data_IF_597254918048
#
_entry.id   IF_597254918048
#
_cell.length_a   1.000
_cell.length_b   1.000
_cell.length_c   1.000
_cell.angle_alpha   90.00
_cell.angle_beta   90.00
_cell.angle_gamma   90.00
#
_symmetry.space_group_name_H-M   'P 1'
#
loop_
_entity.id
_entity.type
_entity.pdbx_description
1 polymer ?
#
# COMPACT_ATOMS: atom_id res chain seq x y z
N UNK A 1 -5.16 -7.88 28.18
CA UNK A 1 -6.19 -7.29 27.34
C UNK A 1 -7.25 -8.50 26.28
N UNK A 2 -7.69 -9.28 26.24
CA UNK A 2 -8.18 -10.38 25.68
C UNK A 2 -8.58 -9.72 24.37
N UNK A 3 -7.84 -10.26 22.49
CA UNK A 3 -8.19 -10.10 21.96
C UNK A 3 -9.65 -10.27 21.66
N UNK A 4 -10.57 -9.10 21.40
CA UNK A 4 -12.12 -9.10 21.27
C UNK A 4 -12.17 -9.73 19.59
N UNK A 5 -12.78 -10.54 19.27
CA UNK A 5 -12.97 -10.99 17.94
C UNK A 5 -14.24 -9.94 17.32
N UNK A 6 -14.18 -9.77 16.12
CA UNK A 6 -14.60 -8.55 15.44
C UNK A 6 -16.23 -9.08 15.08
N UNK A 7 -16.74 -10.11 15.77
CA UNK A 7 -17.93 -11.28 15.55
C UNK A 7 -18.69 -10.99 16.75
N UNK A 8 -17.94 -10.23 17.94
CA UNK A 8 -18.39 -9.82 19.32
C UNK A 8 -18.76 -8.10 19.42
N UNK A 9 -18.93 -7.48 18.84
CA UNK A 9 -18.95 -6.05 18.61
C UNK A 9 -20.25 -5.66 19.58
N UNK A 10 -21.59 -6.05 19.34
CA UNK A 10 -22.34 -5.87 19.45
C UNK A 10 -22.91 -5.99 21.00
N UNK A 11 -21.74 -6.50 22.09
CA UNK A 11 -21.48 -6.89 23.28
C UNK A 11 -20.47 -5.76 23.90
N UNK A 12 -20.10 -4.98 23.42
CA UNK A 12 -19.17 -4.33 24.17
C UNK A 12 -20.03 -2.84 24.82
N UNK A 13 -19.63 -2.46 25.75
CA UNK A 13 -20.00 -1.00 26.36
C UNK A 13 -20.13 0.12 25.22
N UNK A 14 -21.01 0.98 25.33
CA UNK A 14 -21.19 1.93 24.52
C UNK A 14 -21.32 3.27 24.99
N UNK A 15 -20.58 4.18 25.08
CA UNK A 15 -19.61 4.61 24.07
C UNK A 15 -18.30 3.72 23.87
N UNK A 16 -17.66 3.61 23.38
CA UNK A 16 -16.59 3.27 23.72
C UNK A 16 -15.10 4.16 23.22
N UNK A 17 -14.23 4.21 24.33
CA UNK A 17 -13.40 5.00 24.42
C UNK A 17 -12.01 4.69 23.01
N UNK A 18 -11.68 5.59 22.63
CA UNK A 18 -10.61 5.97 21.46
C UNK A 18 -9.97 4.87 21.40
N UNK A 19 -9.39 4.91 22.49
CA UNK A 19 -8.05 3.61 22.64
C UNK A 19 -8.77 2.25 22.69
N UNK A 20 -10.14 1.77 23.33
CA UNK A 20 -10.75 0.91 22.93
C UNK A 20 -10.88 0.75 21.29
N UNK A 21 -11.43 1.72 20.72
CA UNK A 21 -11.65 1.84 19.23
C UNK A 21 -10.46 1.42 18.27
N UNK A 22 -9.58 2.11 18.96
CA UNK A 22 -8.25 1.90 18.17
C UNK A 22 -7.60 0.61 18.01
N UNK A 23 -7.95 -0.26 19.33
CA UNK A 23 -7.28 -1.24 19.79
C UNK A 23 -7.99 -2.28 18.88
N UNK A 24 -9.45 -1.95 18.92
CA UNK A 24 -10.10 -2.92 18.30
C UNK A 24 -9.71 -2.93 16.59
N UNK A 25 -9.91 -1.67 15.85
CA UNK A 25 -9.55 -1.64 14.65
C UNK A 25 -7.94 -2.41 14.02
N UNK A 26 -7.05 -2.40 14.99
CA UNK A 26 -5.91 -2.89 15.11
C UNK A 26 -5.38 -2.85 13.64
N UNK A 27 -4.71 -1.26 13.39
CA UNK A 27 -4.69 -1.00 11.91
C UNK A 27 -3.40 -2.16 11.20
N UNK A 28 -4.21 -2.51 10.18
CA UNK A 28 -2.98 -2.99 8.88
C UNK A 28 -2.73 -2.22 7.79
N UNK A 29 -1.40 -2.13 7.79
CA UNK A 29 -0.93 -1.35 6.78
C UNK A 29 -0.86 -1.80 5.38
N UNK A 30 -1.61 -1.41 4.25
CA UNK A 30 -0.94 -2.53 3.21
C UNK A 30 -0.21 -2.16 2.46
N UNK A 31 0.57 -1.25 2.59
CA UNK A 31 1.69 -0.64 2.23
C UNK A 31 2.56 0.01 3.16
N UNK A 32 3.84 -0.24 2.90
CA UNK A 32 4.98 0.59 4.10
C UNK A 32 6.20 0.09 3.58
N UNK A 33 6.93 1.12 2.97
CA UNK A 33 8.45 1.12 2.26
C UNK A 33 9.85 1.20 3.62
N UNK A 34 9.73 1.15 4.80
CA UNK A 34 10.29 1.80 6.13
C UNK A 34 11.42 1.04 5.60
N UNK A 35 11.31 -0.25 5.22
CA UNK A 35 12.41 -1.48 5.24
C UNK A 35 13.62 -0.92 3.52
N UNK A 36 13.29 -0.43 2.54
CA UNK A 36 13.73 0.60 2.07
C UNK A 36 15.37 1.51 2.40
N UNK A 37 14.75 2.29 3.35
CA UNK A 37 15.86 2.47 3.90
C UNK A 37 16.77 1.89 4.81
N UNK A 38 16.39 0.82 5.21
CA UNK A 38 17.39 -0.17 5.90
C UNK A 38 18.23 -0.46 4.61
N UNK A 39 17.93 -1.10 3.53
CA UNK A 39 18.66 -1.41 2.13
C UNK A 39 19.78 0.03 1.93
N UNK A 40 19.11 1.16 2.31
CA UNK A 40 19.75 2.45 1.34
C UNK A 40 20.88 2.76 2.66
N UNK A 41 20.47 3.03 3.97
CA UNK A 41 20.88 3.90 5.04
C UNK A 41 21.52 3.30 5.95
N UNK A 42 21.08 1.82 6.21
CA UNK A 42 21.49 1.11 7.52
C UNK A 42 20.50 1.27 8.55
N UNK A 43 19.35 2.02 8.50
CA UNK A 43 18.61 2.21 9.40
C UNK A 43 18.44 0.89 10.29
N UNK A 44 18.21 1.53 11.32
CA UNK A 44 17.83 0.08 12.15
C UNK A 44 16.36 0.45 12.68
N UNK A 45 15.11 -0.74 12.37
CA UNK A 45 13.70 -0.12 12.33
C UNK A 45 13.32 -0.05 14.15
N UNK A 46 14.14 -0.89 14.60
CA UNK A 46 13.40 -0.54 16.45
C UNK A 46 14.56 0.33 16.93
N UNK A 47 15.35 0.60 16.78
CA UNK A 47 16.25 2.06 17.10
C UNK A 47 15.57 3.10 16.76
N UNK A 48 14.73 3.18 15.49
CA UNK A 48 14.27 4.13 14.77
C UNK A 48 15.56 5.20 14.33
N UNK A 49 16.92 4.75 14.21
CA UNK A 49 17.80 6.13 13.87
C UNK A 49 17.54 7.20 12.97
N UNK A 50 17.04 8.09 13.55
CA UNK A 50 16.62 9.16 11.93
C UNK A 50 18.39 9.93 11.64
N UNK A 51 19.30 9.35 12.13
CA UNK A 51 20.49 10.36 11.54
C UNK A 51 21.05 9.26 10.75
N UNK A 52 20.49 8.09 10.03
CA UNK A 52 20.95 7.00 10.08
C UNK A 52 21.56 7.36 7.97
N UNK A 53 20.31 8.98 7.44
CA UNK A 53 19.95 9.24 6.48
C UNK A 53 21.61 10.17 6.10
N UNK A 54 21.93 10.82 7.15
CA UNK A 54 23.24 11.88 7.41
C UNK A 54 24.59 10.15 6.81
N UNK A 55 24.11 9.12 6.89
CA UNK A 55 25.15 8.47 6.33
C UNK A 55 24.91 8.23 4.74
N UNK A 56 23.65 8.49 4.37
CA UNK A 56 23.68 8.14 3.01
C UNK A 56 23.77 9.49 1.96
N UNK A 57 24.79 9.82 1.30
CA UNK A 57 24.64 11.43 1.00
C UNK A 57 23.90 11.36 -0.42
N UNK A 58 23.20 10.29 -0.55
CA UNK A 58 22.01 10.32 -2.03
C UNK A 58 20.62 10.62 -0.76
N UNK A 59 20.37 9.83 0.36
CA UNK A 59 19.26 10.36 1.07
C UNK A 59 19.13 11.64 1.53
N UNK A 60 20.44 12.04 2.25
CA UNK A 60 20.46 13.67 2.71
C UNK A 60 20.18 14.44 1.93
N UNK A 61 20.95 14.62 0.42
CA UNK A 61 20.13 15.50 -0.70
C UNK A 61 19.14 15.63 -1.10
N UNK A 62 18.34 14.13 -1.11
CA UNK A 62 16.87 14.22 -1.59
C UNK A 62 16.38 14.59 -0.14
N UNK A 63 16.41 14.65 1.34
CA UNK A 63 15.90 15.64 2.43
C UNK A 63 16.12 16.91 2.13
N UNK A 64 17.41 17.60 1.42
CA UNK A 64 17.50 19.02 1.06
C UNK A 64 16.60 19.38 -0.05
N UNK A 65 16.44 18.25 -1.03
CA UNK A 65 15.91 18.90 -2.30
C UNK A 65 13.93 18.67 -2.18
N UNK A 66 13.67 18.07 -0.93
CA UNK A 66 12.43 17.76 -0.86
C UNK A 66 11.84 19.29 -0.42
N UNK A 67 10.80 19.88 -1.09
CA UNK A 67 10.14 21.11 -0.86
C UNK A 67 9.63 20.93 0.78
N UNK A 68 9.58 20.29 1.16
CA UNK A 68 8.93 20.22 2.53
C UNK A 68 10.29 19.49 3.70
N UNK A 69 10.85 19.03 2.87
CA UNK A 69 12.37 18.48 4.20
C UNK A 69 12.88 19.33 4.84
N UNK A 70 12.38 20.56 4.86
CA UNK A 70 12.73 21.43 6.19
C UNK A 70 12.10 21.22 7.60
N UNK A 71 10.90 20.43 7.69
CA UNK A 71 9.98 20.25 8.66
C UNK A 71 9.96 18.64 9.31
N UNK A 72 9.78 18.02 8.00
CA UNK A 72 9.38 16.39 7.68
C UNK A 72 10.01 15.53 6.82
N UNK A 73 10.65 14.70 7.68
CA UNK A 73 11.78 13.93 6.22
C UNK A 73 10.93 13.27 5.88
N UNK A 74 11.95 13.40 4.16
CA UNK A 74 11.25 12.64 3.18
C UNK A 74 10.98 11.16 3.49
N UNK A 75 11.09 10.31 4.45
CA UNK A 75 11.30 9.29 4.73
C UNK A 75 11.98 9.16 6.13
N UNK A 76 11.59 8.22 6.93
CA UNK A 76 11.62 8.01 8.34
C UNK A 76 10.35 7.97 9.26
N UNK A 77 8.88 7.97 8.43
CA UNK A 77 7.39 7.54 9.26
C UNK A 77 7.45 6.94 9.86
N UNK A 78 7.70 5.48 9.81
CA UNK A 78 7.76 4.38 10.64
C UNK A 78 8.89 3.81 11.10
N UNK A 79 8.94 4.13 12.28
CA UNK A 79 10.11 2.97 13.37
C UNK A 79 9.45 1.77 14.15
N UNK A 80 9.91 0.97 14.57
CA UNK A 80 9.48 -0.01 15.57
C UNK A 80 8.70 0.92 16.41
N UNK A 81 9.49 1.60 17.46
CA UNK A 81 8.57 2.43 18.42
C UNK A 81 7.49 3.47 18.11
N UNK A 82 7.37 4.23 16.50
CA UNK A 82 6.15 4.58 16.17
C UNK A 82 5.34 3.63 15.77
N UNK A 83 5.68 2.46 15.15
CA UNK A 83 4.70 0.86 15.16
C UNK A 83 3.91 0.57 16.07
N UNK A 84 4.62 -0.04 17.18
CA UNK A 84 4.06 0.07 19.10
C UNK A 84 3.29 1.45 19.20
N UNK A 85 3.52 2.48 19.13
CA UNK A 85 2.89 3.54 19.54
C UNK A 85 1.40 3.74 18.80
N UNK A 86 1.54 3.81 17.44
CA UNK A 86 0.07 3.80 16.34
C UNK A 86 -0.42 2.44 16.68
N UNK A 87 -0.24 1.56 17.43
CA UNK A 87 -0.95 0.33 17.52
C UNK A 87 -1.26 -0.55 16.18
N UNK A 88 -0.28 -0.66 15.37
CA UNK A 88 -0.23 -1.25 14.47
C UNK A 88 -0.73 -2.45 14.72
N UNK A 89 -1.52 -3.05 13.75
CA UNK A 89 -1.49 -5.02 14.10
C UNK A 89 -0.76 -5.83 13.29
N UNK A 90 -0.53 -4.55 12.17
CA UNK A 90 0.46 -5.59 10.73
C UNK A 90 0.55 -4.05 9.97
N UNK A 91 2.17 -4.68 9.17
CA UNK A 91 1.74 -3.90 7.72
C UNK A 91 2.47 -5.07 6.69
N UNK A 92 1.91 -4.75 5.39
CA UNK A 92 2.81 -5.40 4.41
C UNK A 92 4.33 -4.33 3.64
N UNK A 93 5.31 -4.79 4.62
CA UNK A 93 6.64 -4.91 4.47
C UNK A 93 7.28 -4.99 2.57
N UNK A 94 6.93 -3.95 2.02
CA UNK A 94 7.08 -3.83 0.44
C UNK A 94 8.27 -4.02 -0.24
N UNK A 95 8.51 -4.98 -0.74
CA UNK A 95 9.99 -5.13 -1.56
C UNK A 95 10.01 -4.38 -2.68
N UNK A 96 10.80 -2.69 -3.05
CA UNK A 96 10.92 -2.39 -4.91
C UNK A 96 12.14 -2.20 -4.86
N UNK A 97 12.28 -2.22 -6.80
CA UNK A 97 13.86 -2.15 -7.13
C UNK A 97 13.29 -0.57 -8.00
N UNK A 98 13.64 0.11 -7.79
CA UNK A 98 14.19 1.77 -8.46
C UNK A 98 15.02 2.08 -9.67
N UNK A 99 16.65 1.70 -9.44
CA UNK A 99 17.38 1.66 -9.80
C UNK A 99 17.66 1.23 -11.10
N UNK A 100 17.18 -0.46 -10.97
CA UNK A 100 17.22 -1.49 -12.04
C UNK A 100 16.50 -1.17 -12.97
N UNK A 101 15.18 -0.87 -12.64
CA UNK A 101 14.20 0.10 -13.57
C UNK A 101 14.90 1.21 -14.42
N UNK A 102 15.48 2.21 -13.86
CA UNK A 102 16.42 3.10 -14.50
C UNK A 102 17.04 2.62 -15.68
N UNK A 103 18.14 1.71 -15.06
CA UNK A 103 19.02 2.19 -15.89
C UNK A 103 18.81 0.66 -17.12
N UNK A 104 17.88 -0.26 -17.26
CA UNK A 104 17.42 -1.24 -17.84
C UNK A 104 18.72 -2.98 -18.26
N UNK A 105 19.56 -2.63 -17.24
CA UNK A 105 20.82 -3.15 -17.67
C UNK A 105 20.37 -4.45 -17.22
N UNK A 106 20.90 -5.72 -18.64
CA UNK A 106 20.76 -7.20 -18.45
C UNK A 106 21.45 -7.62 -17.20
N UNK A 107 22.40 -7.06 -16.93
CA UNK A 107 23.12 -7.66 -16.23
C UNK A 107 22.87 -7.39 -14.22
N UNK A 108 21.84 -6.71 -14.43
CA UNK A 108 21.28 -6.58 -13.05
C UNK A 108 19.93 -6.98 -12.49
N UNK A 109 20.15 -7.98 -11.90
CA UNK A 109 18.79 -9.09 -11.43
C UNK A 109 18.37 -8.45 -10.65
N UNK A 110 17.20 -7.26 -10.56
CA UNK A 110 16.24 -7.08 -9.80
C UNK A 110 15.65 -8.04 -8.68
N UNK A 111 15.70 -9.43 -8.47
CA UNK A 111 15.23 -10.40 -7.35
C UNK A 111 16.39 -10.34 -6.81
N UNK A 112 17.51 -9.88 -6.50
CA UNK A 112 18.10 -9.68 -5.52
C UNK A 112 17.75 -8.82 -4.27
N UNK A 113 17.00 -7.81 -4.62
CA UNK A 113 16.09 -6.83 -3.62
C UNK A 113 15.05 -7.80 -2.55
N UNK A 114 14.41 -8.56 -3.51
CA UNK A 114 13.40 -9.69 -2.94
C UNK A 114 14.13 -10.44 -1.90
N UNK A 115 15.04 -11.08 -2.44
CA UNK A 115 16.10 -12.02 -1.02
C UNK A 115 16.86 -11.38 -0.10
N UNK A 116 16.76 -9.80 -0.24
CA UNK A 116 17.64 -8.88 0.63
C UNK A 116 16.46 -8.40 1.28
N UNK A 117 15.34 -7.98 1.03
CA UNK A 117 14.40 -7.43 1.36
C UNK A 117 14.05 -8.30 2.67
N UNK A 118 13.40 -10.16 2.16
CA UNK A 118 12.93 -10.44 2.86
C UNK A 118 14.00 -10.55 4.15
N UNK A 119 15.53 -10.87 3.94
CA UNK A 119 16.35 -11.12 5.04
C UNK A 119 16.25 -10.09 5.76
N UNK A 120 15.68 -8.75 5.59
CA UNK A 120 15.78 -7.90 6.46
C UNK A 120 14.58 -7.96 7.47
N UNK A 121 13.32 -8.19 6.68
CA UNK A 121 12.24 -8.38 7.58
C UNK A 121 12.20 -9.29 8.55
N UNK A 122 13.00 -10.83 8.21
CA UNK A 122 13.30 -12.11 9.28
C UNK A 122 14.30 -11.52 10.48
N UNK A 123 15.42 -10.30 9.80
CA UNK A 123 16.55 -9.91 11.27
C UNK A 123 15.38 -8.71 11.66
N UNK A 124 14.64 -7.98 11.31
CA UNK A 124 13.18 -7.22 12.26
C UNK A 124 13.17 -7.38 12.92
N UNK A 125 11.94 -8.81 12.52
CA UNK A 125 11.32 -9.90 13.10
C UNK A 125 12.27 -10.37 14.36
N UNK A 126 13.09 -10.95 14.01
CA UNK A 126 14.20 -11.71 15.31
C UNK A 126 14.33 -10.60 16.49
N UNK A 127 14.69 -9.35 15.99
CA UNK A 127 15.40 -8.21 16.77
C UNK A 127 14.29 -7.64 17.25
N UNK A 128 12.75 -8.16 17.49
CA UNK A 128 11.48 -7.36 18.00
C UNK A 128 11.69 -7.87 19.27
N UNK A 129 12.42 -8.92 20.11
CA UNK A 129 12.05 -8.83 21.55
C UNK A 129 10.76 -9.17 21.99
N UNK A 130 10.42 -10.59 20.26
CA UNK A 130 9.38 -11.42 20.55
C UNK A 130 8.02 -10.44 20.32
N UNK A 131 7.70 -9.37 20.35
CA UNK A 131 6.56 -8.50 19.97
C UNK A 131 5.96 -8.48 18.44
N UNK A 132 6.58 -9.13 17.53
CA UNK A 132 6.61 -9.32 16.03
C UNK A 132 6.66 -10.13 15.46
N UNK A 133 5.85 -11.18 14.89
CA UNK A 133 5.84 -12.17 13.75
C UNK A 133 5.46 -11.93 12.72
N UNK A 134 5.98 -12.65 11.87
CA UNK A 134 5.83 -13.04 10.13
C UNK A 134 4.27 -13.39 9.81
N UNK A 135 3.40 -13.26 9.04
CA UNK A 135 1.87 -13.26 8.86
C UNK A 135 2.45 -13.64 7.83
N UNK A 136 2.13 -15.02 6.92
CA UNK A 136 1.44 -15.56 5.95
C UNK A 136 0.31 -15.76 5.28
N UNK A 137 -0.80 -16.02 6.41
CA UNK A 137 -2.13 -16.30 5.67
C UNK A 137 -2.65 -14.73 6.52
N UNK A 138 -3.75 -14.44 6.30
CA UNK A 138 -4.85 -13.87 6.84
C UNK A 138 -5.27 -14.62 8.43
N UNK A 139 -5.16 -16.06 8.38
CA UNK A 139 -5.25 -16.87 9.38
C UNK A 139 -4.07 -16.28 10.70
N UNK A 140 -3.19 -16.53 10.17
CA UNK A 140 -1.94 -16.25 10.79
C UNK A 140 -2.01 -15.20 11.72
N UNK A 141 -2.14 -13.96 10.43
CA UNK A 141 -1.96 -12.51 11.13
C UNK A 141 -3.26 -12.80 12.74
N UNK A 142 -4.31 -13.03 12.33
CA UNK A 142 -5.13 -13.14 13.79
C UNK A 142 -5.19 -13.92 14.60
N UNK A 143 -4.19 -15.13 14.64
CA UNK A 143 -3.51 -15.89 15.37
C UNK A 143 -2.61 -15.28 16.45
N UNK A 144 -1.53 -14.53 15.58
CA UNK A 144 -0.74 -13.53 15.87
C UNK A 144 -1.16 -12.09 16.86
N UNK A 145 -2.40 -11.39 16.17
CA UNK A 145 -2.85 -10.57 16.93
C UNK A 145 -3.61 -11.33 18.06
N UNK A 146 -4.44 -12.19 18.30
CA UNK A 146 -4.58 -12.74 19.76
C UNK A 146 -4.17 -13.15 20.57
N UNK A 147 -2.81 -12.79 20.31
CA UNK A 147 -1.56 -13.28 21.07
C UNK A 147 -1.02 -12.04 21.67
N UNK A 148 -1.58 -10.67 21.44
CA UNK A 148 -0.84 -9.66 21.48
C UNK A 148 0.33 -9.47 21.26
N UNK A 149 0.65 -9.74 19.94
CA UNK A 149 1.41 -9.65 19.16
C UNK A 149 1.06 -8.69 17.69
N UNK A 150 1.80 -7.90 17.51
CA UNK A 150 2.52 -7.21 15.75
C UNK A 150 2.73 -8.12 14.68
N UNK A 151 2.28 -7.74 13.57
CA UNK A 151 2.78 -8.82 12.47
C UNK A 151 3.64 -8.09 10.99
N UNK A 152 4.47 -8.55 10.97
CA UNK A 152 4.71 -8.39 9.25
C UNK A 152 4.90 -9.11 8.47
N UNK A 153 4.48 -8.56 7.01
CA UNK A 153 3.49 -8.82 5.68
C UNK A 153 4.15 -9.17 4.96
N UNK A 154 4.71 -9.73 4.22
CA UNK A 154 6.15 -9.44 2.80
C UNK A 154 5.42 -9.40 1.94
N UNK A 155 5.47 -8.25 1.16
CA UNK A 155 5.20 -8.14 -0.19
C UNK A 155 5.86 -7.61 -1.74
N UNK A 156 5.54 -7.87 -2.70
CA UNK A 156 6.41 -7.39 -3.36
C UNK A 156 5.76 -6.32 -4.62
N UNK A 157 6.29 -4.96 -4.62
CA UNK A 157 5.82 -3.57 -5.69
C UNK A 157 6.54 -3.83 -7.00
N UNK A 158 5.88 -4.28 -7.94
CA UNK A 158 6.10 -4.35 -9.12
C UNK A 158 6.96 -5.84 -9.53
N UNK A 159 6.32 -6.06 -10.03
CA UNK A 159 6.37 -7.62 -11.23
C UNK A 159 8.02 -7.27 -11.97
N UNK A 160 8.23 -6.28 -12.24
CA UNK A 160 9.95 -6.43 -12.44
C UNK A 160 10.77 -6.54 -12.09
N UNK A 161 10.55 -6.58 -10.43
CA UNK A 161 11.56 -7.59 -9.71
C UNK A 161 11.80 -9.00 -10.08
N UNK A 162 10.70 -9.67 -10.50
CA UNK A 162 10.82 -11.06 -10.65
C UNK A 162 12.31 -11.28 -12.14
N UNK A 163 12.93 -10.54 -12.39
CA UNK A 163 13.79 -10.71 -13.03
C UNK A 163 14.06 -9.69 -14.43
N UNK A 164 14.84 -10.67 -14.90
CA UNK A 164 15.32 -9.67 -16.24
C UNK A 164 13.86 -9.49 -17.60
N UNK A 165 13.97 -8.55 -18.44
CA UNK A 165 13.08 -9.05 -19.54
C UNK A 165 13.05 -9.72 -20.18
N UNK A 166 12.06 -10.79 -21.41
CA UNK A 166 12.04 -10.76 -22.20
C UNK A 166 11.87 -11.99 -22.30
N UNK A 167 11.42 -13.42 -23.18
CA UNK A 167 10.47 -14.63 -23.58
C UNK A 167 11.38 -15.30 -22.74
N UNK A 168 12.96 -15.51 -22.43
CA UNK A 168 14.22 -16.44 -22.45
C UNK A 168 13.77 -16.75 -20.24
N UNK A 169 13.62 -15.33 -19.54
CA UNK A 169 13.19 -15.04 -18.87
C UNK A 169 11.59 -15.60 -18.21
N UNK A 170 11.36 -15.75 -18.99
CA UNK A 170 9.31 -15.89 -18.58
C UNK A 170 9.07 -17.26 -17.82
N UNK A 171 10.00 -18.22 -17.84
CA UNK A 171 9.71 -19.57 -17.47
C UNK A 171 10.48 -19.05 -15.69
N UNK A 172 11.03 -18.72 -15.60
CA UNK A 172 12.70 -18.16 -13.99
C UNK A 172 12.06 -17.27 -13.52
N UNK A 173 11.17 -16.20 -14.32
CA UNK A 173 10.32 -15.41 -13.62
C UNK A 173 9.14 -15.69 -12.68
N UNK A 174 8.05 -16.68 -13.34
CA UNK A 174 7.17 -17.30 -12.43
C UNK A 174 7.63 -18.66 -11.61
N UNK A 175 8.29 -19.06 -11.58
CA UNK A 175 9.45 -19.73 -10.47
C UNK A 175 9.78 -19.31 -9.44
N UNK A 176 10.46 -17.75 -9.78
CA UNK A 176 10.50 -16.58 -8.60
C UNK A 176 9.10 -16.28 -8.06
N UNK A 177 7.99 -16.01 -8.59
CA UNK A 177 6.78 -15.68 -8.25
C UNK A 177 6.13 -16.62 -7.26
N UNK A 178 6.42 -17.94 -7.40
CA UNK A 178 6.14 -18.99 -6.75
C UNK A 178 6.97 -19.13 -5.46
N UNK A 179 8.41 -18.53 -5.72
CA UNK A 179 9.31 -18.44 -4.33
C UNK A 179 8.67 -17.44 -3.55
N UNK A 180 8.11 -16.46 -4.61
CA UNK A 180 7.88 -15.59 -3.36
C UNK A 180 6.56 -15.57 -2.73
N UNK A 181 5.80 -16.68 -2.86
CA UNK A 181 4.20 -16.79 -2.45
C UNK A 181 4.50 -18.26 -1.10
N UNK A 182 5.40 -18.88 -1.55
CA UNK A 182 5.87 -19.84 -0.88
C UNK A 182 6.79 -19.15 1.01
N UNK A 183 7.56 -18.00 0.19
CA UNK A 183 8.07 -17.32 1.24
C UNK A 183 6.87 -16.47 2.14
N UNK A 184 5.63 -16.31 1.50
CA UNK A 184 4.37 -15.87 2.13
C UNK A 184 4.14 -14.74 2.01
N UNK A 185 4.81 -13.93 0.65
CA UNK A 185 4.25 -12.66 0.26
C UNK A 185 2.60 -12.71 0.13
N UNK A 186 1.84 -11.60 0.94
CA UNK A 186 0.58 -11.56 0.73
C UNK A 186 -0.01 -10.95 -1.06
N UNK A 187 0.98 -10.06 -1.37
CA UNK A 187 0.41 -9.51 -2.73
C UNK A 187 1.77 -9.47 -3.61
N UNK A 188 1.48 -9.18 -5.18
CA UNK A 188 2.66 -8.85 -6.12
C UNK A 188 2.26 -7.46 -6.54
N UNK A 189 2.41 -6.40 -6.75
CA UNK A 189 2.10 -5.07 -7.36
C UNK A 189 2.84 -5.54 -8.88
N UNK A 190 1.39 -5.34 -10.13
CA UNK A 190 2.08 -5.33 -11.12
C UNK A 190 3.07 -4.44 -11.81
N UNK A 191 3.07 -3.03 -11.75
CA UNK A 191 3.73 -2.01 -11.90
C UNK A 191 4.17 -1.45 -10.80
N UNK A 192 5.76 -0.63 -10.86
CA UNK A 192 6.25 0.58 -10.18
C UNK A 192 7.09 1.57 -10.89
N UNK A 193 6.26 2.78 -11.14
CA UNK A 193 6.95 3.74 -11.69
C UNK A 193 7.72 3.50 -13.56
N UNK A 194 7.41 2.45 -14.05
CA UNK A 194 7.79 2.17 -15.24
C UNK A 194 6.71 1.02 -15.96
N UNK A 195 6.79 0.96 -17.44
CA UNK A 195 6.30 0.31 -18.37
C UNK A 195 7.40 -0.75 -18.20
N UNK A 196 6.12 -1.94 -17.94
CA UNK A 196 7.27 -3.32 -17.88
C UNK A 196 6.67 -4.55 -19.64
N UNK A 197 7.29 -5.82 -19.37
CA UNK A 197 6.98 -6.56 -20.59
C UNK A 197 5.51 -7.63 -19.54
N UNK A 198 4.95 -6.90 -18.74
CA UNK A 198 4.40 -7.62 -18.28
C UNK A 198 2.76 -6.39 -18.36
N UNK A 199 3.29 -5.47 -17.57
CA UNK A 199 2.00 -4.66 -17.81
C UNK A 199 2.09 -2.35 -18.09
N UNK A 200 1.88 -1.99 -18.66
CA UNK A 200 1.81 -0.67 -18.85
C UNK A 200 1.38 -0.10 -16.77
N UNK A 201 2.27 0.68 -16.39
CA UNK A 201 1.95 1.95 -15.82
C UNK A 201 1.17 3.22 -15.76
N UNK A 202 0.54 3.22 -14.87
CA UNK A 202 -0.36 4.52 -15.17
C UNK A 202 0.24 5.54 -14.81
N UNK A 203 1.75 6.10 -14.40
CA UNK A 203 2.45 7.13 -14.25
C UNK A 203 3.87 6.20 -14.34
N UNK A 204 4.47 6.88 -15.31
CA UNK A 204 6.29 5.60 -15.93
C UNK A 204 6.97 6.46 -15.49
N UNK A 205 7.80 7.36 -14.25
CA UNK A 205 8.92 8.39 -14.01
C UNK A 205 10.05 7.81 -15.00
N UNK A 206 10.32 6.68 -14.59
CA UNK A 206 11.86 5.99 -15.49
C UNK A 206 11.87 5.91 -16.10
N UNK A 207 10.58 5.27 -17.26
CA UNK A 207 10.63 5.24 -18.60
C UNK A 207 9.34 5.39 -19.60
N UNK A 208 9.01 6.73 -19.98
CA UNK A 208 7.92 7.38 -20.43
C UNK A 208 7.92 7.29 -21.50
N UNK A 209 9.37 7.41 -22.38
CA UNK A 209 9.49 6.68 -23.64
C UNK A 209 8.60 5.26 -23.67
N UNK A 210 8.50 4.43 -23.47
CA UNK A 210 8.11 2.77 -23.72
C UNK A 210 6.34 3.16 -23.42
N UNK A 211 6.02 4.17 -23.48
CA UNK A 211 4.57 3.78 -23.35
C UNK A 211 3.87 3.46 -24.68
N UNK A 212 3.07 2.85 -24.38
CA UNK A 212 2.03 2.76 -25.67
C UNK A 212 0.47 2.88 -25.56
N UNK A 213 -0.26 3.58 -26.08
CA UNK A 213 -1.05 4.23 -25.79
C UNK A 213 -2.33 3.18 -25.39
N UNK A 214 -3.09 3.32 -24.36
CA UNK A 214 -4.16 2.47 -24.59
C UNK A 214 -3.86 0.68 -24.43
N UNK A 215 -2.81 0.51 -23.83
CA UNK A 215 -2.24 -0.59 -23.48
C UNK A 215 -2.39 -1.04 -22.13
N UNK A 216 -2.74 -2.26 -21.81
CA UNK A 216 -3.15 -2.64 -20.74
C UNK A 216 -1.69 -4.05 -20.04
N UNK A 217 -2.30 -5.21 -19.75
CA UNK A 217 -1.66 -6.36 -19.79
C UNK A 217 -0.64 -7.09 -20.72
N UNK A 218 0.46 -7.07 -21.07
CA UNK A 218 0.59 -7.81 -22.06
C UNK A 218 0.25 -9.68 -21.94
N UNK A 219 0.31 -10.62 -23.17
CA UNK A 219 0.33 -11.54 -22.79
C UNK A 219 0.89 -12.42 -21.55
N UNK A 220 2.17 -11.94 -21.64
CA UNK A 220 3.08 -12.85 -20.49
C UNK A 220 2.42 -11.90 -19.23
N UNK A 221 1.83 -10.98 -19.18
CA UNK A 221 1.34 -9.94 -17.86
C UNK A 221 -0.43 -10.93 -17.48
N UNK A 222 -1.15 -11.81 -18.34
CA UNK A 222 -1.92 -12.35 -18.20
C UNK A 222 -1.51 -13.89 -17.57
N UNK A 223 -0.15 -14.29 -18.04
CA UNK A 223 0.08 -15.54 -17.28
C UNK A 223 0.81 -15.11 -15.52
N UNK A 224 1.29 -13.73 -15.71
CA UNK A 224 1.76 -13.68 -14.45
C UNK A 224 0.37 -13.52 -13.10
N UNK A 225 -0.44 -12.91 -14.20
CA UNK A 225 -2.08 -12.29 -13.21
C UNK A 225 -2.43 -14.23 -13.10
N UNK A 226 -2.84 -14.77 -13.90
CA UNK A 226 -3.43 -16.28 -13.79
C UNK A 226 -2.69 -16.96 -12.38
N UNK A 227 -1.47 -16.59 -13.00
CA UNK A 227 -0.42 -17.41 -11.67
C UNK A 227 -0.23 -16.59 -10.38
N UNK A 228 -0.19 -16.00 -9.99
CA UNK A 228 -0.78 -15.06 -8.62
C UNK A 228 -1.96 -15.71 -8.58
N UNK A 229 -3.35 -16.07 -8.92
CA UNK A 229 -4.27 -16.53 -8.20
C UNK A 229 -4.22 -17.97 -8.32
N UNK A 230 -3.13 -18.74 -8.67
CA UNK A 230 -3.43 -20.09 -8.52
C UNK A 230 -2.18 -20.41 -7.63
N UNK A 231 -1.15 -19.34 -7.15
CA UNK A 231 -0.83 -20.10 -5.94
C UNK A 231 -1.11 -19.03 -4.49
N UNK A 232 -2.29 -18.53 -4.52
CA UNK A 232 -2.70 -17.38 -3.67
C UNK A 232 -1.85 -16.17 -3.66
N UNK A 233 -1.56 -15.67 -4.37
CA UNK A 233 -1.29 -14.11 -4.27
C UNK A 233 -2.28 -13.45 -4.65
N UNK A 234 -2.63 -12.40 -3.43
CA UNK A 234 -3.54 -11.07 -4.01
C UNK A 234 -2.90 -10.74 -5.52
N UNK A 235 -3.42 -9.99 -6.41
CA UNK A 235 -2.98 -9.10 -7.82
C UNK A 235 -3.26 -7.78 -6.93
N UNK A 236 -2.05 -7.16 -7.27
CA UNK A 236 -2.21 -5.92 -6.32
C UNK A 236 -2.09 -4.76 -8.07
N UNK A 237 -3.06 -3.75 -8.00
CA UNK A 237 -3.28 -2.81 -9.20
C UNK A 237 -3.01 -1.63 -8.83
N UNK A 238 -1.91 -1.36 -7.84
CA UNK A 238 -0.88 0.32 -7.53
C UNK A 238 -0.49 0.54 -8.67
N UNK A 239 -0.38 1.80 -9.09
CA UNK A 239 0.51 1.77 -10.26
C UNK A 239 0.30 1.58 -11.75
N UNK A 240 -0.55 0.52 -11.22
CA UNK A 240 -1.03 -0.31 -13.07
C UNK A 240 -1.76 1.08 -13.74
N UNK A 241 -1.54 0.98 -15.43
CA UNK A 241 -2.55 1.74 -16.20
C UNK A 241 -4.35 1.68 -15.88
N UNK A 242 -5.12 2.16 -16.04
CA UNK A 242 -6.32 2.13 -15.85
C UNK A 242 -6.59 0.31 -17.12
N UNK A 243 -6.22 0.58 -18.11
CA UNK A 243 -6.56 -0.39 -19.16
C UNK A 243 -5.89 -1.85 -18.07
N UNK A 244 -4.80 -1.87 -17.62
CA UNK A 244 -3.99 -2.95 -17.43
C UNK A 244 -4.87 -3.32 -15.89
N UNK A 245 -5.48 -2.63 -15.35
CA UNK A 245 -6.56 -2.73 -14.24
C UNK A 245 -7.97 -3.64 -14.56
N UNK A 246 -8.48 -3.35 -15.58
CA UNK A 246 -9.46 -3.32 -16.34
C UNK A 246 -9.27 -4.99 -16.66
N UNK A 247 -7.83 -5.33 -17.64
CA UNK A 247 -7.55 -6.74 -18.01
C UNK A 247 -7.46 -7.86 -16.99
N UNK A 248 -6.91 -7.25 -15.95
CA UNK A 248 -6.60 -8.14 -14.85
C UNK A 248 -7.85 -8.30 -13.75
N UNK A 249 -8.79 -7.21 -13.62
CA UNK A 249 -10.35 -7.40 -12.73
C UNK A 249 -10.53 -8.83 -13.70
N UNK A 250 -10.58 -8.33 -14.88
CA UNK A 250 -11.54 -9.63 -16.41
C UNK A 250 -10.82 -10.70 -15.69
N UNK A 251 -9.75 -11.01 -15.26
CA UNK A 251 -9.38 -12.19 -15.18
C UNK A 251 -9.77 -12.43 -13.67
N UNK A 252 -9.74 -11.77 -12.67
CA UNK A 252 -10.07 -11.82 -11.47
C UNK A 252 -11.21 -12.29 -11.23
N UNK A 253 -12.77 -11.67 -12.03
CA UNK A 253 -13.43 -11.95 -12.41
C UNK A 253 -14.14 -13.44 -12.93
N UNK A 254 -13.50 -13.45 -14.02
CA UNK A 254 -13.17 -15.19 -14.24
C UNK A 254 -13.13 -16.11 -13.70
N UNK A 255 -12.00 -15.49 -12.80
CA UNK A 255 -11.79 -16.57 -11.43
C UNK A 255 -12.05 -16.55 -10.37
N UNK A 256 -13.19 -16.03 -10.42
CA UNK A 256 -13.94 -15.62 -8.36
C UNK A 256 -13.18 -15.11 -7.87
N UNK A 257 -12.17 -14.44 -7.75
CA UNK A 257 -10.99 -13.64 -7.04
C UNK A 257 -11.11 -12.25 -6.59
N UNK A 258 -10.66 -11.38 -5.45
CA UNK A 258 -10.62 -10.24 -5.61
C UNK A 258 -9.66 -9.58 -5.82
N UNK A 259 -9.63 -8.58 -6.34
CA UNK A 259 -8.25 -8.21 -6.81
C UNK A 259 -7.77 -6.62 -5.68
N UNK A 260 -6.59 -6.39 -5.61
CA UNK A 260 -6.19 -5.31 -4.79
C UNK A 260 -5.60 -3.92 -5.03
N UNK A 261 -5.87 -3.18 -4.57
CA UNK A 261 -4.91 -1.34 -4.86
C UNK A 261 -4.46 -1.28 -3.24
N UNK A 262 -3.27 -1.77 -2.67
CA UNK A 262 -2.35 -1.58 -1.75
C UNK A 262 -2.17 0.16 -1.37
N UNK A 263 -2.12 0.94 -2.00
CA UNK A 263 -2.58 2.31 -1.75
C UNK A 263 -2.80 2.98 -3.42
N UNK A 264 -3.46 3.94 -3.24
CA UNK A 264 -4.10 4.38 -4.22
C UNK A 264 -5.45 6.03 -4.00
N UNK A 265 -5.84 6.39 -4.74
CA UNK A 265 -6.69 7.29 -5.06
C UNK A 265 -7.72 7.84 -5.87
N UNK A 266 -8.73 8.00 -6.01
CA UNK A 266 -9.52 8.01 -6.88
C UNK A 266 -9.09 9.63 -7.91
N UNK A 267 -9.48 9.23 -9.31
CA UNK A 267 -9.25 10.26 -9.70
C UNK A 267 -10.31 11.50 -9.31
N UNK A 268 -11.37 10.81 -9.87
CA UNK A 268 -12.77 11.90 -9.34
C UNK A 268 -12.66 12.59 -8.00
N UNK A 269 -12.20 12.09 -7.23
CA UNK A 269 -12.53 12.30 -5.46
C UNK A 269 -11.57 13.63 -5.34
N UNK A 270 -10.45 12.79 -5.91
CA UNK A 270 -9.31 14.21 -5.91
C UNK A 270 -9.41 15.45 -6.56
N UNK A 271 -9.41 16.40 -6.50
CA UNK A 271 -10.45 17.51 -6.50
C UNK A 271 -8.96 18.66 -6.29
N UNK A 272 -8.83 19.32 -7.57
CA UNK A 272 -8.18 20.43 -7.83
C UNK A 272 -8.59 21.51 -8.83
N UNK A 273 -8.36 22.93 -9.04
CA UNK A 273 -8.80 23.32 -10.22
C UNK A 273 -7.44 22.74 -10.80
N UNK A 274 -7.81 22.32 -12.13
CA UNK A 274 -6.89 21.62 -12.71
C UNK A 274 -6.89 23.03 -13.99
N UNK A 275 -5.43 23.63 -13.35
CA UNK A 275 -4.94 24.50 -14.35
C UNK A 275 -3.55 23.92 -15.21
N UNK A 276 -3.02 22.71 -14.13
CA UNK A 276 -1.93 22.26 -15.54
C UNK A 276 -2.45 20.79 -15.27
N UNK A 277 -2.13 19.61 -15.76
CA UNK A 277 -1.89 18.45 -16.16
C UNK A 277 -0.62 17.58 -15.46
N UNK A 278 -1.52 17.55 -13.99
CA UNK A 278 -0.52 16.53 -13.23
C UNK A 278 -0.50 14.84 -13.14
N UNK A 279 0.38 14.98 -13.54
CA UNK A 279 0.91 13.13 -13.83
C UNK A 279 1.06 12.84 -12.57
N UNK A 280 0.76 13.14 -11.25
CA UNK A 280 0.21 12.63 -10.41
C UNK A 280 -1.05 12.02 -10.64
N UNK A 281 -2.13 12.90 -11.16
CA UNK A 281 -3.19 12.41 -11.64
C UNK A 281 -3.83 11.05 -12.83
N UNK A 282 -2.51 10.75 -13.23
CA UNK A 282 -2.29 9.51 -14.07
C UNK A 282 -2.36 8.20 -13.41
N UNK A 283 -1.34 8.54 -12.38
CA UNK A 283 -1.52 7.66 -11.37
C UNK A 283 -2.79 7.24 -10.29
N UNK A 284 -3.76 7.85 -10.33
CA UNK A 284 -5.03 8.07 -9.48
C UNK A 284 -6.15 7.51 -10.60
N UNK A 285 -6.99 6.55 -9.85
CA UNK A 285 -8.18 5.49 -10.19
C UNK A 285 -8.47 6.33 -10.87
N UNK A 286 -9.31 6.13 -12.22
CA UNK A 286 -10.43 6.29 -12.60
C UNK A 286 -11.71 6.07 -12.68
N UNK A 287 -12.96 5.90 -12.95
CA UNK A 287 -14.32 5.46 -12.62
C UNK A 287 -14.33 4.19 -12.85
N UNK A 288 -13.75 3.80 -14.29
CA UNK A 288 -13.86 2.78 -14.62
C UNK A 288 -13.01 1.22 -14.11
N UNK A 289 -11.99 2.05 -13.82
CA UNK A 289 -10.37 0.96 -13.09
C UNK A 289 -11.54 1.28 -11.52
N UNK A 290 -12.01 1.18 -10.89
CA UNK A 290 -12.80 1.54 -9.71
C UNK A 290 -13.93 1.20 -9.91
N UNK A 291 -14.60 0.86 -10.97
CA UNK A 291 -15.27 0.05 -10.82
C UNK A 291 -15.23 -1.34 -11.12
N UNK A 292 -14.04 -1.97 -11.69
CA UNK A 292 -13.52 -2.96 -12.37
C UNK A 292 -13.23 -3.77 -11.09
N UNK A 293 -12.08 -3.01 -10.07
CA UNK A 293 -12.08 -3.62 -8.82
C UNK A 293 -13.25 -3.61 -7.95
N UNK A 294 -13.79 -2.91 -7.81
CA UNK A 294 -15.49 -3.09 -6.80
C UNK A 294 -15.65 -4.35 -7.38
N UNK A 295 -16.15 -4.40 -8.88
CA UNK A 295 -16.98 -5.69 -9.02
C UNK A 295 -16.17 -6.96 -8.75
N UNK A 296 -14.82 -6.91 -8.56
CA UNK A 296 -14.35 -8.10 -8.54
C UNK A 296 -14.94 -8.55 -6.72
N UNK A 297 -15.44 -7.58 -6.09
CA UNK A 297 -14.98 -7.74 -4.53
C UNK A 297 -14.02 -7.28 -3.77
N UNK A 298 -12.83 -6.99 -4.45
CA UNK A 298 -12.02 -6.18 -3.98
C UNK A 298 -11.45 -5.26 -3.47
N UNK A 299 -10.88 -4.39 -2.80
CA UNK A 299 -10.23 -3.51 -2.15
C UNK A 299 -9.07 -2.68 -2.71
N UNK A 300 -9.69 -0.98 -2.33
CA UNK A 300 -8.82 -0.10 -2.54
C UNK A 300 -8.63 0.81 -1.46
N UNK A 301 -7.00 0.48 -0.96
CA UNK A 301 -6.68 1.47 0.77
C UNK A 301 -6.15 2.21 -0.03
N UNK A 302 -6.76 3.84 0.51
CA UNK A 302 -6.36 4.90 0.25
C UNK A 302 -4.81 5.71 1.05
N UNK A 303 -4.24 5.61 0.17
CA UNK A 303 -3.07 6.41 0.49
C UNK A 303 -2.60 7.87 1.54
N UNK A 304 -2.27 7.49 2.59
CA UNK A 304 -2.30 9.07 3.04
C UNK A 304 -0.80 9.73 2.94
N UNK A 305 -0.88 10.68 1.60
CA UNK A 305 0.29 11.08 0.80
C UNK A 305 -0.94 12.68 0.78
N UNK A 306 -0.96 13.64 0.99
CA UNK A 306 -1.66 14.61 0.88
C UNK A 306 -2.18 15.12 -0.79
N UNK A 307 -0.59 15.46 -1.30
CA UNK A 307 -0.71 15.38 -2.45
C UNK A 307 -1.28 14.12 -3.48
N UNK A 308 -1.58 13.22 -3.00
CA UNK A 308 -2.44 12.63 -4.19
C UNK A 308 -3.90 12.40 -3.60
N UNK A 309 -3.80 12.66 -2.13
CA UNK A 309 -5.44 13.09 -2.12
C UNK A 309 -6.29 14.34 -2.50
N UNK A 310 -5.70 15.48 -2.55
CA UNK A 310 -5.78 16.93 -2.75
C UNK A 310 -4.90 17.52 -3.66
N UNK A 311 -5.60 17.93 -5.18
CA UNK A 311 -4.81 18.41 -6.21
C UNK A 311 -5.12 20.15 -6.04
N UNK A 312 -4.44 20.98 -5.46
CA UNK A 312 -4.82 22.01 -5.55
C UNK A 312 -3.62 23.05 -5.31
N UNK A 313 -3.74 24.56 -6.16
CA UNK A 313 -2.57 24.89 -6.10
C UNK A 313 -2.83 26.17 -4.72
N UNK A 314 -1.73 26.76 -4.20
CA UNK A 314 -1.69 27.51 -3.65
C UNK A 314 -1.99 29.19 -4.28
N UNK A 315 -1.79 30.27 -4.17
CA UNK A 315 -1.75 31.22 -4.89
C UNK A 315 -0.66 31.89 -5.48
N UNK A 316 0.54 31.36 -4.97
CA UNK A 316 1.89 31.26 -5.53
C UNK A 316 2.26 30.18 -6.78
N UNK A 317 1.36 29.22 -6.83
CA UNK A 317 1.57 28.00 -8.12
C UNK A 317 2.33 26.81 -7.62
N UNK A 318 2.48 27.06 -5.85
CA UNK A 318 2.58 25.83 -5.88
C UNK A 318 2.03 24.38 -4.86
N UNK A 319 2.01 23.72 -5.08
CA UNK A 319 1.17 21.93 -5.04
C UNK A 319 0.72 23.03 -3.39
N UNK A 320 -0.92 22.99 -3.12
CA UNK A 320 -1.52 22.91 -1.85
C UNK A 320 -1.35 21.13 -1.19
N UNK A 321 -0.27 21.28 0.17
CA UNK A 321 -0.18 19.90 0.68
C UNK A 321 -0.30 19.84 2.06
N UNK A 322 -1.65 20.94 2.12
CA UNK A 322 -2.51 20.42 3.62
C UNK A 322 -3.59 20.02 3.64
N UNK A 323 -3.48 18.45 3.77
CA UNK A 323 -4.61 17.74 4.09
C UNK A 323 -4.72 17.82 5.64
N UNK A 324 -5.51 18.13 6.16
CA UNK A 324 -5.37 17.67 7.66
C UNK A 324 -6.50 16.23 7.82
N UNK A 325 -6.63 15.74 9.31
CA UNK A 325 -7.13 14.16 9.23
C UNK A 325 -8.56 14.66 9.04
N UNK A 326 -9.17 15.43 8.92
CA UNK A 326 -10.61 16.07 8.95
C UNK A 326 -10.63 15.76 7.59
N UNK A 327 -10.15 16.04 6.80
CA UNK A 327 -9.92 15.51 5.10
C UNK A 327 -9.84 14.55 4.96
N UNK A 328 -9.40 13.58 5.32
CA UNK A 328 -8.22 12.49 5.08
C UNK A 328 -10.30 11.91 5.54
N UNK A 329 -10.39 11.90 6.35
CA UNK A 329 -11.63 11.15 6.52
C UNK A 329 -13.36 11.29 5.48
N UNK A 330 -12.91 13.21 5.18
CA UNK A 330 -13.66 13.31 4.16
C UNK A 330 -13.53 12.80 2.70
N UNK A 331 -12.52 12.55 2.65
CA UNK A 331 -11.97 11.90 1.40
C UNK A 331 -12.50 10.41 1.49
N UNK A 332 -12.06 9.56 2.32
CA UNK A 332 -12.95 8.14 2.49
C UNK A 332 -14.41 8.38 1.78
N UNK A 333 -15.20 9.14 2.91
CA UNK A 333 -16.53 9.56 2.92
C UNK A 333 -17.10 9.66 1.28
N UNK A 334 -16.39 10.36 0.46
CA UNK A 334 -16.15 10.95 -0.76
C UNK A 334 -16.18 9.82 -1.65
N UNK A 335 -14.91 9.26 -1.18
CA UNK A 335 -14.92 7.87 -2.28
C UNK A 335 -16.01 6.68 -2.18
N UNK A 336 -15.93 6.62 -0.41
CA UNK A 336 -17.63 5.11 -0.99
C UNK A 336 -18.66 6.44 -1.13
N UNK A 337 -18.86 7.36 -1.38
CA UNK A 337 -20.51 7.91 -2.18
C UNK A 337 -19.89 7.68 -3.31
N UNK A 338 -18.97 8.23 -3.90
CA UNK A 338 -18.18 7.55 -5.49
C UNK A 338 -18.44 6.65 -5.90
N UNK A 339 -18.40 5.38 -5.08
CA UNK A 339 -18.81 3.81 -5.03
C UNK A 339 -19.86 4.03 -5.24
N UNK A 340 -20.95 4.04 -4.43
CA UNK A 340 -21.91 3.73 -4.26
C UNK A 340 -23.08 4.51 -5.47
N UNK A 341 -22.35 5.82 -5.84
CA UNK A 341 -23.22 5.83 -7.14
C UNK A 341 -23.36 5.14 -8.25
N UNK A 342 -22.14 4.15 -8.70
CA UNK A 342 -21.95 3.04 -9.45
C UNK A 342 -23.00 2.34 -8.99
N UNK A 343 -23.51 1.92 -8.68
CA UNK A 343 -24.84 1.10 -8.17
C UNK A 343 -24.84 -0.01 -8.10
N UNK A 344 -23.33 -0.80 -8.22
CA UNK A 344 -23.08 -1.92 -8.37
C UNK A 344 -23.00 -2.81 -6.93
N UNK A 345 -22.57 -2.39 -6.04
CA UNK A 345 -22.71 -3.10 -4.86
C UNK A 345 -23.46 -2.31 -3.37
N UNK A 346 -23.84 -3.13 -2.50
CA UNK A 346 -24.69 -2.81 -1.40
C UNK A 346 -24.47 -1.94 -0.89
N UNK A 347 -22.80 -2.67 -0.68
CA UNK A 347 -21.82 -1.77 0.70
C UNK A 347 -20.65 -1.64 0.24
N UNK A 348 -20.27 -0.14 0.13
CA UNK A 348 -19.40 0.58 -0.65
C UNK A 348 -18.45 0.17 0.30
N UNK A 349 -18.19 0.52 1.19
CA UNK A 349 -17.34 0.52 2.23
C UNK A 349 -16.34 -0.34 2.43
N UNK A 350 -17.38 -1.98 1.94
CA UNK A 350 -16.33 -3.09 2.13
C UNK A 350 -15.08 -2.80 0.53
N UNK A 351 -15.10 -1.99 0.30
CA UNK A 351 -14.33 -2.03 -0.98
C UNK A 351 -12.85 -0.99 -0.43
N UNK A 352 -13.00 -0.38 0.37
CA UNK A 352 -11.94 1.10 1.27
C UNK A 352 -11.09 0.52 2.45
N UNK A 353 -9.72 0.37 2.38
CA UNK A 353 -8.77 0.08 3.19
C UNK A 353 -8.11 0.97 3.67
N UNK A 354 -6.64 0.81 4.24
CA UNK A 354 -5.66 1.70 4.61
C UNK A 354 -4.52 1.10 4.49
N UNK A 355 -3.66 2.28 3.47
CA UNK A 355 -2.26 1.85 2.71
C UNK A 355 -1.70 3.41 2.60
N UNK A 356 -1.04 3.48 3.85
CA UNK A 356 -0.52 4.53 4.27
C UNK A 356 0.49 5.02 3.34
N UNK A 357 1.43 3.96 2.03
CA UNK A 357 2.46 4.45 1.31
C UNK A 357 4.01 4.98 2.15
N UNK A 358 3.86 4.88 3.63
CA UNK A 358 4.83 5.69 4.39
C UNK A 358 6.04 4.79 4.29
N UNK A 359 6.91 6.17 3.89
CA UNK A 359 9.13 5.75 3.62
C UNK A 359 9.00 5.32 2.47
N UNK A 360 7.67 5.79 1.52
CA UNK A 360 7.72 5.40 -0.36
C UNK A 360 7.81 6.63 -0.85
N UNK A 361 8.94 7.27 -0.50
CA UNK A 361 9.30 8.76 -1.06
C UNK A 361 8.16 9.62 -1.06
N UNK A 362 6.96 9.45 -0.07
CA UNK A 362 6.10 10.62 0.04
C UNK A 362 6.46 11.77 0.86
N UNK A 363 6.27 12.83 0.34
CA UNK A 363 7.59 13.86 0.77
C UNK A 363 6.12 14.69 2.12
N UNK A 364 5.67 14.32 2.31
CA UNK A 364 4.52 14.81 3.34
C UNK A 364 3.30 14.24 4.04
N UNK A 365 2.90 14.02 5.19
CA UNK A 365 2.08 13.51 6.16
C UNK A 365 1.01 14.46 6.06
N UNK A 366 -0.28 13.99 6.17
CA UNK A 366 -1.74 14.63 6.77
C UNK A 366 -1.17 15.25 7.68
N UNK A 367 -1.71 17.26 7.71
CA UNK A 367 -1.42 17.62 8.85
C UNK A 367 -2.03 17.05 10.41
N UNK A 368 -1.29 17.22 11.01
CA UNK A 368 -1.37 16.66 12.39
C UNK A 368 -0.87 15.19 12.54
N UNK A 369 -0.09 14.74 11.81
CA UNK A 369 0.70 13.35 11.61
C UNK A 369 2.08 13.91 11.20
N UNK A 370 2.52 13.28 12.64
CA UNK A 370 4.51 13.03 12.20
C UNK A 370 5.30 12.14 11.92
N UNK A 371 4.37 11.51 12.47
CA UNK A 371 5.15 9.75 12.10
C UNK A 371 3.46 8.72 12.13
N UNK A 372 3.41 7.75 11.93
CA UNK A 372 3.15 6.42 12.30
C UNK A 372 2.51 6.05 13.54
N UNK A 373 3.52 6.65 14.70
CA UNK A 373 2.87 7.15 15.96
C UNK A 373 1.35 7.85 15.94
N UNK A 374 1.15 8.70 15.43
CA UNK A 374 0.01 9.42 15.18
C UNK A 374 -1.28 8.89 14.82
N UNK A 375 -1.00 7.53 14.30
CA UNK A 375 -2.49 6.82 13.83
C UNK A 375 -3.83 6.52 15.10
N UNK A 376 -3.50 6.73 15.87
CA UNK A 376 -4.98 7.16 17.05
C UNK A 376 -5.52 8.42 17.01
N UNK A 377 -4.29 9.21 16.29
CA UNK A 377 -5.71 10.96 16.08
C UNK A 377 -6.68 10.87 14.53
N UNK A 378 -5.99 9.89 13.64
CA UNK A 378 -6.80 9.28 12.11
C UNK A 378 -8.03 8.68 13.00
N UNK A 379 -8.11 7.79 13.76
CA UNK A 379 -8.97 7.42 14.56
C UNK A 379 -10.05 8.05 15.12
N UNK A 380 -9.39 8.90 16.04
CA UNK A 380 -9.76 10.04 16.87
C UNK A 380 -10.58 11.14 15.63
N UNK A 381 -10.48 11.31 14.26
CA UNK A 381 -10.93 12.07 13.43
C UNK A 381 -12.04 11.39 12.85
N UNK A 382 -11.80 10.30 12.63
CA UNK A 382 -13.04 9.35 12.42
C UNK A 382 -14.15 8.94 13.30
N UNK A 383 -13.99 8.54 14.84
CA UNK A 383 -14.96 8.75 15.92
C UNK A 383 -15.81 10.65 15.79
N UNK A 384 -15.27 11.40 15.41
CA UNK A 384 -15.15 13.08 15.55
C UNK A 384 -16.51 13.39 14.49
N UNK A 385 -16.21 12.35 13.15
CA UNK A 385 -16.83 12.34 12.12
C UNK A 385 -18.04 11.24 12.15
N UNK A 386 -18.40 10.58 13.11
CA UNK A 386 -19.41 9.84 13.54
C UNK A 386 -19.56 8.63 13.17
N UNK A 387 -18.05 8.00 12.77
CA UNK A 387 -18.20 6.47 11.71
C UNK A 387 -18.47 5.51 13.46
N UNK A 388 -19.12 4.70 12.89
CA UNK A 388 -19.69 3.07 13.69
C UNK A 388 -18.04 2.76 13.44
N UNK A 389 -17.98 2.17 15.07
CA UNK A 389 -16.71 1.25 14.99
C UNK A 389 -16.19 0.22 14.03
N UNK A 390 -17.40 -0.45 13.63
CA UNK A 390 -16.96 -1.57 13.15
C UNK A 390 -16.78 -0.92 11.12
N UNK A 391 -17.56 0.45 10.96
CA UNK A 391 -16.37 0.82 9.89
C UNK A 391 -14.93 1.25 10.15
N UNK A 392 -14.88 1.75 11.52
CA UNK A 392 -13.09 2.04 11.51
C UNK A 392 -12.34 0.69 11.47
N UNK A 393 -13.09 -0.70 11.97
CA UNK A 393 -12.52 -2.19 11.99
C UNK A 393 -12.27 -2.35 10.83
N UNK A 394 -13.34 -2.28 10.22
CA UNK A 394 -13.28 -3.04 8.95
C UNK A 394 -12.26 -2.10 7.91
N UNK A 395 -12.16 -0.87 7.60
CA UNK A 395 -11.04 0.05 6.64
C UNK A 395 -9.75 0.05 7.03
N UNK A 396 -9.63 -0.07 8.66
CA UNK A 396 -8.05 -0.60 9.19
C UNK A 396 -7.58 -1.91 8.26
N UNK A 397 -8.02 -2.76 9.04
CA UNK A 397 -7.45 -4.09 8.54
C UNK A 397 -9.37 -5.32 8.13
N UNK A 398 -10.46 -5.00 8.56
CA UNK A 398 -11.17 -6.19 8.09
C UNK A 398 -11.44 -6.38 6.06
N UNK A 399 -11.41 -5.30 5.81
CA UNK A 399 -11.47 -5.16 4.43
C UNK A 399 -10.28 -5.75 3.79
N UNK A 400 -9.02 -5.76 4.22
CA UNK A 400 -8.14 -6.33 3.49
C UNK A 400 -7.91 -7.78 3.75
N UNK A 401 -8.28 -8.11 5.11
CA UNK A 401 -7.90 -9.23 5.77
C UNK A 401 -8.99 -10.34 4.89
N UNK A 402 -10.20 -9.80 4.27
CA UNK A 402 -11.39 -10.37 4.06
C UNK A 402 -11.23 -10.70 2.45
N UNK A 403 -9.87 -9.63 1.80
CA UNK A 403 -9.87 -10.06 0.15
C UNK A 403 -9.04 -10.87 0.39
N UNK A 404 -7.63 -11.16 1.51
CA UNK A 404 -6.45 -12.07 1.79
C UNK A 404 -6.64 -13.19 2.02
N UNK A 405 -8.00 -13.40 2.74
CA UNK A 405 -8.24 -14.93 3.10
C UNK A 405 -9.22 -15.53 2.07
N UNK A 406 -9.51 -14.77 1.19
CA UNK A 406 -10.55 -15.29 0.14
C UNK A 406 -9.28 -15.78 -1.43
N UNK A 407 -7.90 -15.43 -0.74
CA UNK A 407 -7.33 -15.82 -2.11
C UNK A 407 -6.34 -16.55 -1.41
N UNK A 408 -6.42 -16.41 -0.35
CA UNK A 408 -5.46 -17.61 0.74
C UNK A 408 -5.67 -18.07 2.24
N UNK A 409 -6.92 -18.76 2.10
CA UNK A 409 -7.21 -19.66 2.99
C UNK A 409 -6.75 -19.67 4.45
#
# INVERSE_FOLDING_TARGET
MHAVSSDNLADLPSPLTLEAVHALACPVDTHLDSLYLSRLGGFDFWKGDWKAHRRSPILWLMSKTSPRGRNQPLMYHVSGPDFLAGGYGGACFSAHALWENLVGAPFLDPWKHWVEHRRYVQEMVAASGGRMRLARSAAELRAIRAAGLCCAILSLEGAHMLGPRGRRSQALRLARLESAARAGAAYLTLNHFSHTDISQAGYASLNPWRERQGAGLTEFGRQVVERCIDIGLLVDLSHTSSQGIRDACGICLRRDVPASVSHGASRSVTRGVETRPSRHLDRALDDAAIRAIVQTGGCISVILAPYFLQHSYLADGTPDMDADLAFVVGYYEAFARQIAAMGIVEDPWKHLSFGSDFDGGISSLPTGMRSGADLPKLTQAMLDAGWPTQRIVDVYSGNFLRIWERVRP
#
